data_IF_643096992813
#
_entry.id   IF_643096992813
#
_cell.length_a   1.000
_cell.length_b   1.000
_cell.length_c   1.000
_cell.angle_alpha   90.00
_cell.angle_beta   90.00
_cell.angle_gamma   90.00
#
_symmetry.space_group_name_H-M   'P 1'
#
loop_
_entity.id
_entity.type
_entity.pdbx_description
1 polymer ?
#
# COMPACT_ATOMS: atom_id res chain seq x y z
N UNK A 1 39.89 -58.85 30.42
CA UNK A 1 39.17 -58.31 29.08
C UNK A 1 38.20 -57.90 29.73
N UNK A 2 37.74 -56.67 29.14
CA UNK A 2 36.24 -56.77 28.73
C UNK A 2 36.52 -54.56 28.05
N UNK A 3 35.82 -55.09 26.42
CA UNK A 3 36.76 -54.02 25.64
C UNK A 3 35.10 -53.06 25.77
N UNK A 4 34.68 -51.87 26.44
CA UNK A 4 33.95 -51.00 25.76
C UNK A 4 33.65 -50.30 24.76
N UNK A 5 32.78 -51.16 24.24
CA UNK A 5 32.51 -50.70 22.50
C UNK A 5 31.53 -49.18 22.74
N UNK A 6 32.21 -48.21 22.43
CA UNK A 6 32.19 -46.55 22.29
C UNK A 6 31.04 -46.88 20.77
N UNK A 7 29.84 -46.82 21.06
CA UNK A 7 28.76 -46.66 20.40
C UNK A 7 28.34 -45.11 19.95
N UNK A 8 29.26 -44.29 19.19
CA UNK A 8 28.96 -42.60 18.88
C UNK A 8 27.50 -42.98 18.10
N UNK A 9 26.40 -42.77 18.62
CA UNK A 9 24.91 -42.06 18.46
C UNK A 9 25.71 -40.79 17.84
N UNK A 10 25.62 -40.23 16.30
CA UNK A 10 25.14 -39.29 16.12
C UNK A 10 24.03 -38.67 16.14
N UNK A 11 23.39 -37.74 16.93
CA UNK A 11 21.69 -37.09 17.10
C UNK A 11 22.39 -36.40 15.71
N UNK A 12 21.10 -36.65 14.49
CA UNK A 12 21.31 -35.69 13.80
C UNK A 12 19.76 -34.79 13.79
N UNK A 13 19.88 -33.45 15.01
CA UNK A 13 19.12 -33.00 14.92
C UNK A 13 18.96 -32.23 13.46
N UNK A 14 17.00 -32.38 13.18
CA UNK A 14 16.68 -31.41 12.17
C UNK A 14 16.62 -30.34 12.76
N UNK A 15 17.29 -29.00 11.81
CA UNK A 15 17.58 -27.90 12.27
C UNK A 15 16.67 -26.70 11.69
N UNK A 16 15.40 -27.41 12.01
CA UNK A 16 13.97 -26.69 11.16
C UNK A 16 14.55 -25.10 11.82
N UNK A 17 14.33 -24.39 10.14
CA UNK A 17 14.65 -23.15 10.42
C UNK A 17 13.03 -22.57 9.99
N UNK A 18 12.79 -22.08 11.12
CA UNK A 18 11.55 -21.57 11.44
C UNK A 18 12.08 -19.90 10.52
N UNK A 19 11.20 -19.89 9.71
CA UNK A 19 11.27 -18.35 8.43
C UNK A 19 10.49 -17.20 9.85
N UNK A 20 11.36 -16.39 10.22
CA UNK A 20 10.69 -15.64 10.65
C UNK A 20 9.54 -14.49 9.33
N UNK A 21 8.21 -14.05 9.69
CA UNK A 21 7.53 -13.36 8.39
C UNK A 21 8.97 -12.16 7.95
N UNK A 22 8.78 -12.02 6.90
CA UNK A 22 9.57 -11.09 6.34
C UNK A 22 8.75 -9.66 6.72
N UNK A 23 9.29 -8.70 6.80
CA UNK A 23 9.14 -6.87 6.54
C UNK A 23 8.08 -6.93 5.59
N UNK A 24 8.16 -7.46 4.24
CA UNK A 24 7.05 -7.23 3.25
C UNK A 24 5.91 -7.74 3.56
N UNK A 25 5.95 -9.03 4.78
CA UNK A 25 4.61 -9.31 4.44
C UNK A 25 3.64 -8.70 6.00
N UNK A 26 4.53 -8.22 6.65
CA UNK A 26 3.67 -7.44 7.60
C UNK A 26 2.96 -6.05 7.13
N UNK A 27 4.04 -5.30 6.24
CA UNK A 27 3.38 -4.46 5.32
C UNK A 27 2.25 -4.93 4.28
N UNK A 28 2.07 -5.83 3.93
CA UNK A 28 0.98 -6.10 3.28
C UNK A 28 -0.55 -6.62 4.37
N UNK A 29 0.31 -7.37 5.57
CA UNK A 29 -1.07 -7.57 6.08
C UNK A 29 -1.32 -5.83 7.01
N UNK A 30 -0.58 -5.07 7.07
CA UNK A 30 -0.58 -3.87 7.24
C UNK A 30 -1.98 -2.65 6.15
N UNK A 31 -1.42 -3.04 5.18
CA UNK A 31 -2.07 -2.61 4.07
C UNK A 31 -3.77 -3.11 3.14
N UNK A 32 -3.52 -4.43 4.53
CA UNK A 32 -4.93 -5.27 3.94
C UNK A 32 -6.58 -3.93 4.15
N UNK A 33 -7.49 -4.70 3.63
CA UNK A 33 -8.37 -3.58 3.49
C UNK A 33 -8.13 -2.46 3.26
N UNK A 34 -6.96 -1.87 2.81
CA UNK A 34 -7.02 -0.53 2.36
C UNK A 34 -7.85 -0.12 1.00
N UNK A 35 -7.99 -0.65 0.14
CA UNK A 35 -8.96 -0.75 -1.08
C UNK A 35 -10.48 -0.25 -0.48
N UNK A 36 -10.92 -1.74 0.43
CA UNK A 36 -12.43 -1.18 1.04
C UNK A 36 -12.31 0.52 1.61
N UNK A 37 -11.58 0.83 2.64
CA UNK A 37 -11.83 1.70 3.08
C UNK A 37 -11.94 3.05 2.16
N UNK A 38 -10.86 2.90 0.93
CA UNK A 38 -10.87 3.69 0.31
C UNK A 38 -12.62 3.80 -0.57
N UNK A 39 -12.87 2.45 -1.10
CA UNK A 39 -14.33 2.67 -1.82
C UNK A 39 -15.37 3.04 -0.85
N UNK A 40 -15.31 2.73 0.76
CA UNK A 40 -16.37 3.28 1.75
C UNK A 40 -16.02 4.81 1.90
N UNK A 41 -15.40 5.59 1.67
CA UNK A 41 -14.60 6.96 1.98
C UNK A 41 -15.01 7.21 3.25
N UNK A 42 -13.95 6.54 4.29
CA UNK A 42 -13.50 6.42 5.57
C UNK A 42 -12.18 7.23 5.55
N UNK A 43 -11.86 8.47 5.77
CA UNK A 43 -11.29 8.98 5.79
C UNK A 43 -10.11 8.90 7.18
N UNK A 44 -11.15 9.21 8.15
CA UNK A 44 -10.33 8.53 8.93
C UNK A 44 -9.77 7.11 9.76
N UNK A 45 -10.19 5.79 9.10
CA UNK A 45 -9.31 4.82 9.23
C UNK A 45 -8.32 5.00 8.13
N UNK A 46 -8.66 5.37 7.14
CA UNK A 46 -7.42 5.64 6.33
C UNK A 46 -6.45 6.00 6.36
N UNK A 47 -6.43 7.29 7.37
CA UNK A 47 -5.53 8.27 7.75
C UNK A 47 -5.23 7.25 8.96
N UNK A 48 -5.82 6.51 9.72
CA UNK A 48 -4.84 5.56 10.73
C UNK A 48 -3.98 4.62 10.15
N UNK A 49 -4.33 4.13 9.08
CA UNK A 49 -3.74 3.10 8.20
C UNK A 49 -2.38 3.48 7.84
N UNK A 50 -2.35 5.02 7.16
CA UNK A 50 -1.47 5.29 6.32
C UNK A 50 -0.26 5.57 7.05
N UNK A 51 -0.67 6.46 8.99
CA UNK A 51 0.25 6.47 10.50
C UNK A 51 0.48 5.50 10.56
N UNK A 52 -0.30 3.94 10.51
CA UNK A 52 0.76 3.00 11.00
C UNK A 52 1.53 2.42 10.47
N UNK A 53 1.24 2.50 9.02
CA UNK A 53 2.46 1.99 8.26
C UNK A 53 3.74 2.67 8.23
N UNK A 54 3.13 4.46 8.65
CA UNK A 54 4.84 4.96 8.29
C UNK A 54 5.39 4.82 10.14
N UNK A 55 4.57 4.10 10.77
CA UNK A 55 5.41 4.56 12.46
C UNK A 55 5.94 2.85 12.72
N UNK A 56 5.53 1.92 11.83
CA UNK A 56 5.41 0.99 12.04
C UNK A 56 6.74 0.40 10.90
N UNK A 57 6.56 0.66 10.22
CA UNK A 57 7.57 0.26 8.78
C UNK A 57 8.53 1.45 8.39
N UNK A 58 8.20 2.44 8.69
CA UNK A 58 8.89 3.47 8.13
C UNK A 58 8.52 4.27 6.52
N UNK A 59 7.36 3.48 6.51
CA UNK A 59 7.20 3.78 4.50
C UNK A 59 6.36 4.90 4.69
N UNK A 60 6.24 5.78 4.01
CA UNK A 60 5.46 7.03 3.51
C UNK A 60 4.23 6.53 2.06
N UNK A 61 2.97 6.70 2.22
CA UNK A 61 2.25 6.94 0.94
C UNK A 61 2.73 6.48 -0.39
N UNK A 62 3.84 7.42 -0.64
CA UNK A 62 3.98 7.36 -2.32
C UNK A 62 5.56 6.10 -1.49
N UNK A 63 5.64 5.27 -1.26
CA UNK A 63 6.36 4.58 -0.87
C UNK A 63 5.70 2.84 -1.31
N UNK A 64 4.84 2.89 -1.43
CA UNK A 64 3.77 1.82 -1.47
C UNK A 64 2.65 1.92 -2.06
N UNK A 65 1.99 3.63 -3.22
CA UNK A 65 0.90 3.71 -3.64
C UNK A 65 1.07 2.83 -4.90
N UNK A 66 2.68 2.92 -5.67
CA UNK A 66 2.29 2.27 -6.97
C UNK A 66 1.92 1.04 -6.80
N UNK A 67 2.66 -0.02 -5.91
CA UNK A 67 2.42 -1.29 -5.42
C UNK A 67 1.31 -1.89 -5.07
N UNK A 68 -0.06 -0.66 -4.43
CA UNK A 68 -1.01 -0.95 -3.81
C UNK A 68 -2.13 -0.69 -5.37
N UNK A 69 -2.42 -1.98 -5.75
CA UNK A 69 -4.01 -1.67 -6.41
C UNK A 69 -5.02 -2.39 -6.08
N UNK A 70 -5.78 -1.27 -6.45
CA UNK A 70 -7.53 -1.31 -5.86
C UNK A 70 -7.97 -1.78 -7.35
N UNK A 71 -8.53 -2.91 -7.76
CA UNK A 71 -9.10 -3.64 -8.72
C UNK A 71 -8.63 -3.26 -10.08
N UNK A 72 -7.10 -3.03 -10.14
CA UNK A 72 -6.48 -2.50 -10.96
C UNK A 72 -6.02 -1.29 -10.91
N UNK A 73 -6.93 -0.35 -10.33
CA UNK A 73 -6.47 0.73 -10.10
C UNK A 73 -5.58 1.44 -8.79
N UNK A 74 -5.11 2.15 -9.23
CA UNK A 74 -4.44 3.06 -7.84
C UNK A 74 -5.35 4.20 -6.58
N UNK A 75 -4.85 4.17 -5.70
CA UNK A 75 -6.11 4.31 -4.70
C UNK A 75 -6.57 6.10 -5.09
N UNK A 76 -5.78 6.62 -5.55
CA UNK A 76 -6.77 8.17 -6.29
C UNK A 76 -7.45 7.76 -7.21
N UNK A 77 -7.49 7.10 -8.03
CA UNK A 77 -8.04 6.95 -9.15
C UNK A 77 -9.15 5.97 -9.10
N UNK A 78 -9.24 5.39 -7.87
CA UNK A 78 -10.14 4.19 -7.27
C UNK A 78 -11.46 5.20 -6.79
N UNK A 79 -10.32 6.07 -5.47
CA UNK A 79 -11.76 7.56 -5.17
C UNK A 79 -12.40 7.64 -6.35
N UNK A 80 -11.84 8.51 -7.26
CA UNK A 80 -12.93 9.32 -8.26
C UNK A 80 -13.69 8.20 -8.59
N UNK A 81 -13.27 6.95 -9.09
CA UNK A 81 -14.38 5.88 -9.48
C UNK A 81 -15.57 5.78 -8.71
N UNK A 82 -15.26 5.93 -7.19
CA UNK A 82 -16.29 5.77 -6.22
C UNK A 82 -16.81 6.94 -5.52
N UNK A 83 -16.84 8.12 -6.23
CA UNK A 83 -16.96 9.43 -5.82
C UNK A 83 -16.11 9.57 -3.95
N UNK A 84 -15.49 8.96 -3.87
CA UNK A 84 -15.02 8.99 -2.52
C UNK A 84 -14.07 9.84 -1.97
N UNK A 85 -14.79 11.19 -1.87
CA UNK A 85 -14.12 12.14 -1.99
C UNK A 85 -13.27 12.61 -0.85
N UNK A 86 -13.74 12.74 0.32
CA UNK A 86 -12.72 12.57 1.71
C UNK A 86 -11.44 11.56 2.20
N UNK A 87 -11.45 10.39 1.38
CA UNK A 87 -10.24 9.55 1.09
C UNK A 87 -9.50 9.89 0.30
N UNK A 88 -10.37 10.60 -0.89
CA UNK A 88 -9.23 11.08 -1.82
C UNK A 88 -8.73 11.93 -2.42
N UNK A 89 -9.77 13.13 -1.68
CA UNK A 89 -8.88 14.29 -1.06
C UNK A 89 -7.74 14.08 -0.07
N UNK A 90 -7.94 13.20 1.15
CA UNK A 90 -6.59 12.68 1.92
C UNK A 90 -5.54 12.76 1.07
N UNK A 91 -5.65 11.42 0.01
CA UNK A 91 -4.68 10.81 -0.54
C UNK A 91 -3.86 11.78 -1.51
N UNK A 92 -4.78 12.58 -1.97
CA UNK A 92 -4.26 14.10 -3.01
C UNK A 92 -3.16 14.78 -1.92
N UNK A 93 -3.60 14.57 -1.06
CA UNK A 93 -2.53 15.93 -0.04
C UNK A 93 -2.01 15.36 0.88
N UNK A 94 -1.40 13.93 0.68
CA UNK A 94 -0.70 13.06 1.39
C UNK A 94 0.57 12.75 0.73
N UNK A 95 0.10 13.06 -0.54
CA UNK A 95 1.20 12.56 -2.14
C UNK A 95 2.02 14.27 -2.22
N UNK A 96 3.26 13.56 -2.38
CA UNK A 96 3.94 14.84 -2.91
C UNK A 96 3.79 15.01 -3.86
N UNK A 97 3.73 16.54 -4.18
CA UNK A 97 3.32 17.07 -5.78
C UNK A 97 4.27 16.43 -6.92
N UNK A 98 5.20 15.85 -7.41
CA UNK A 98 6.53 14.84 -7.93
C UNK A 98 5.26 13.70 -8.49
N UNK A 99 5.13 13.48 -7.83
CA UNK A 99 4.50 12.36 -8.35
C UNK A 99 2.40 12.13 -8.24
N UNK A 100 2.03 12.88 -8.41
CA UNK A 100 0.55 13.34 -8.54
C UNK A 100 0.81 13.83 -9.86
N UNK A 101 1.52 14.55 -10.17
CA UNK A 101 2.23 15.04 -11.61
C UNK A 101 2.78 14.09 -13.07
N UNK A 102 3.66 12.92 -12.23
CA UNK A 102 4.16 11.85 -12.98
C UNK A 102 2.79 10.85 -13.27
N UNK A 103 3.10 10.43 -14.68
CA UNK A 103 2.38 9.34 -15.24
C UNK A 103 2.25 8.45 -14.04
N UNK A 104 0.78 7.40 -14.23
CA UNK A 104 1.37 5.82 -13.75
C UNK A 104 1.57 5.01 -14.72
N UNK A 105 1.24 3.59 -14.16
CA UNK A 105 1.70 2.82 -14.72
C UNK A 105 1.66 2.48 -16.77
N UNK A 106 0.17 3.36 -16.58
CA UNK A 106 -0.39 3.26 -18.10
C UNK A 106 -0.32 4.95 -18.80
N UNK A 107 1.22 4.85 -18.57
CA UNK A 107 1.57 6.37 -19.00
C UNK A 107 0.89 7.59 -18.65
N UNK A 108 -0.75 7.89 -17.96
CA UNK A 108 -1.29 8.81 -17.92
C UNK A 108 -1.03 9.65 -16.61
N UNK A 109 -0.72 10.83 -16.50
CA UNK A 109 -1.07 11.41 -15.01
C UNK A 109 -2.83 11.28 -15.00
N UNK A 110 -2.92 11.63 -13.53
CA UNK A 110 -3.72 11.38 -12.35
C UNK A 110 -4.96 12.61 -13.46
N UNK A 111 -4.60 13.69 -13.58
CA UNK A 111 -5.28 14.58 -14.43
C UNK A 111 -6.02 14.28 -16.03
N UNK A 112 -5.00 13.70 -16.78
CA UNK A 112 -5.60 13.33 -18.14
C UNK A 112 -6.39 12.03 -17.99
N UNK A 113 -6.16 10.85 -16.83
CA UNK A 113 -6.88 10.09 -16.79
C UNK A 113 -8.68 10.20 -16.22
N UNK A 114 -8.43 11.53 -15.30
CA UNK A 114 -10.00 11.60 -14.89
C UNK A 114 -10.36 12.29 -15.54
N UNK A 115 -10.07 12.79 -16.29
CA UNK A 115 -10.75 13.83 -17.70
C UNK A 115 -11.19 13.06 -18.74
N UNK A 116 -10.74 11.69 -19.10
CA UNK A 116 -11.56 10.78 -19.99
C UNK A 116 -12.17 9.95 -19.10
N UNK A 117 -12.19 9.65 -18.04
CA UNK A 117 -13.50 9.33 -17.16
C UNK A 117 -14.50 9.85 -16.79
N UNK A 118 -14.46 11.64 -17.49
CA UNK A 118 -15.47 12.60 -17.49
C UNK A 118 -15.48 12.72 -16.07
N UNK A 119 -14.76 12.66 -15.50
CA UNK A 119 -14.84 13.59 -13.61
C UNK A 119 -13.18 14.79 -13.19
N UNK A 120 -13.55 15.54 -14.46
CA UNK A 120 -12.57 16.53 -14.50
C UNK A 120 -13.54 17.39 -13.32
N UNK A 121 -15.22 17.88 -13.36
CA UNK A 121 -15.23 18.41 -12.34
C UNK A 121 -15.64 18.14 -10.91
N UNK A 122 -15.07 16.89 -10.86
CA UNK A 122 -15.12 15.97 -9.28
C UNK A 122 -14.35 16.60 -8.25
N UNK A 123 -14.84 16.69 -6.78
CA UNK A 123 -13.85 17.67 -5.80
C UNK A 123 -12.32 16.64 -6.05
N UNK A 124 -12.35 15.63 -6.23
CA UNK A 124 -10.97 15.18 -6.37
C UNK A 124 -10.35 15.73 -6.80
N UNK A 125 -10.40 16.02 -8.60
CA UNK A 125 -9.83 16.49 -9.33
C UNK A 125 -9.05 18.19 -8.98
N UNK A 126 -9.94 18.82 -8.31
CA UNK A 126 -10.24 20.14 -8.12
C UNK A 126 -8.74 20.12 -7.20
N UNK A 127 -9.29 19.31 -6.13
CA UNK A 127 -7.86 19.08 -4.91
C UNK A 127 -6.41 18.68 -5.49
N UNK A 128 -6.55 17.84 -6.94
CA UNK A 128 -5.70 17.26 -7.43
C UNK A 128 -4.84 18.61 -8.36
N UNK A 129 -6.11 19.35 -9.10
CA UNK A 129 -5.08 20.76 -9.43
C UNK A 129 -5.05 21.71 -8.58
N UNK A 130 -5.13 21.99 -7.58
CA UNK A 130 -5.06 22.95 -6.38
C UNK A 130 -3.53 22.28 -5.80
N UNK A 131 -3.21 21.46 -6.32
CA UNK A 131 -2.05 20.30 -5.73
C UNK A 131 -0.70 20.48 -6.94
N UNK A 132 -1.45 20.75 -8.04
CA UNK A 132 -0.12 20.31 -9.28
C UNK A 132 0.33 21.50 -9.62
#
# INVERSE_FOLDING_TARGET
MLKTKLCVLAAVLPLTFASAPSQANEVAAALSNICNIVVADDKSELRKKIKTVSSNFRLKLKDYYTGVKCNGNSMIRTAVLNDAVEAGTLLVKKMPKKHLAAPEEDGKTLQAWIDEQGKGDSAIAVALLDRI
#
